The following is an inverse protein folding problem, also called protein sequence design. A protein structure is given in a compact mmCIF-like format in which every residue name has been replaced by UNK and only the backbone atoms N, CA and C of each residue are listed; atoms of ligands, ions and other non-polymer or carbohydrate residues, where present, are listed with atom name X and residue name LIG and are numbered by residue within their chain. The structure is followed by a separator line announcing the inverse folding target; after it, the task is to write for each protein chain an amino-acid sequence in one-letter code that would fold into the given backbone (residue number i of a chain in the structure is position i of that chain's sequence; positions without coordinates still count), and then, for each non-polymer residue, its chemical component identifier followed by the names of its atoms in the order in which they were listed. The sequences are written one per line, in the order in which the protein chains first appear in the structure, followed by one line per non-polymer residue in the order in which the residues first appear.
data_IF_686442987253
#
_entry.id   IF_686442987253
#
_cell.length_a   1.000
_cell.length_b   1.000
_cell.length_c   1.000
_cell.angle_alpha   90.00
_cell.angle_beta   90.00
_cell.angle_gamma   90.00
#
_symmetry.space_group_name_H-M   'P 1'
#
loop_
_entity.id
_entity.type
_entity.pdbx_description
1 polymer ?
#
# COMPACT_ATOMS: atom_id res chain seq x y z
N UNK A 1 5.05 8.90 11.97
CA UNK A 1 4.59 7.35 11.96
C UNK A 1 3.51 7.53 12.20
N UNK A 2 2.64 6.72 11.53
CA UNK A 2 0.78 6.69 11.82
C UNK A 2 0.44 6.15 13.14
N UNK A 3 -0.80 6.44 13.72
CA UNK A 3 -1.32 6.14 15.12
C UNK A 3 -1.63 4.82 15.12
N UNK A 4 -2.32 4.15 16.09
CA UNK A 4 -2.93 2.53 15.70
C UNK A 4 -4.49 2.70 15.23
N UNK A 5 -4.96 4.05 15.08
CA UNK A 5 -6.52 4.24 14.49
C UNK A 5 -6.24 4.51 12.90
N UNK A 6 -5.09 5.00 12.29
CA UNK A 6 -5.20 5.62 11.35
C UNK A 6 -4.76 3.93 10.57
N UNK A 7 -3.73 3.27 11.51
CA UNK A 7 -3.82 1.62 10.75
C UNK A 7 -4.88 1.13 10.68
N UNK A 8 -5.81 0.80 11.92
CA UNK A 8 -7.14 0.33 11.67
C UNK A 8 -7.60 0.90 10.55
N UNK A 9 -8.33 2.05 10.02
CA UNK A 9 -8.78 2.40 9.35
C UNK A 9 -7.98 2.31 8.17
N UNK A 10 -6.80 2.17 7.43
CA UNK A 10 -6.03 1.80 6.41
C UNK A 10 -6.25 0.22 6.58
N UNK A 11 -6.31 -0.60 7.62
CA UNK A 11 -6.81 -2.04 7.50
C UNK A 11 -8.17 -2.19 6.47
N UNK A 12 -9.30 -1.36 7.16
CA UNK A 12 -10.23 -1.36 6.76
C UNK A 12 -10.66 -0.93 5.15
N UNK A 13 -9.46 -0.14 5.01
CA UNK A 13 -10.03 0.84 3.89
C UNK A 13 -9.02 -0.43 2.74
N UNK A 14 -8.41 -0.83 3.17
CA UNK A 14 -7.22 -1.99 1.94
C UNK A 14 -8.38 -3.17 2.17
N UNK A 15 -9.46 -3.58 2.58
CA UNK A 15 -10.61 -4.46 2.64
C UNK A 15 -11.68 -4.16 1.51
N UNK A 16 -11.60 -3.28 2.03
CA UNK A 16 -13.14 -2.16 0.90
C UNK A 16 -12.51 -2.20 -0.44
N UNK A 17 -11.06 -2.36 -0.69
CA UNK A 17 -10.79 -1.96 -2.08
C UNK A 17 -10.62 -0.42 -2.57
N UNK A 18 -10.34 0.34 -1.57
CA UNK A 18 -10.16 1.57 -1.58
C UNK A 18 -8.71 2.32 -1.33
N UNK A 19 -7.66 1.18 -1.28
CA UNK A 19 -6.45 1.36 -1.24
C UNK A 19 -5.72 0.36 -2.52
N UNK A 20 -4.79 0.79 -3.19
CA UNK A 20 -3.95 -0.18 -3.90
C UNK A 20 -2.85 -0.02 -3.07
N UNK A 21 -2.49 -1.42 -3.13
CA UNK A 21 -0.85 -1.83 -2.49
C UNK A 21 -0.36 -2.69 -3.71
N UNK A 22 1.04 -2.48 -3.24
CA UNK A 22 2.32 -3.14 -4.20
C UNK A 22 1.95 -4.31 -3.97
N UNK A 23 1.41 -5.09 -3.42
CA UNK A 23 1.03 -6.42 -3.12
C UNK A 23 0.16 -6.76 -4.23
N UNK A 24 -0.33 -6.26 -4.94
CA UNK A 24 -1.47 -6.18 -6.43
C UNK A 24 -0.38 -6.40 -7.58
N UNK A 25 1.09 -5.86 -7.58
CA UNK A 25 1.35 -5.93 -8.70
C UNK A 25 2.71 -7.34 -8.83
N UNK A 26 2.10 -8.15 -9.52
CA UNK A 26 2.87 -9.17 -10.01
C UNK A 26 4.08 -9.09 -10.25
N UNK A 27 4.73 -8.18 -11.09
CA UNK A 27 6.18 -7.96 -11.64
C UNK A 27 6.23 -6.53 -10.84
N UNK A 28 7.65 -6.74 -9.91
CA UNK A 28 8.37 -5.84 -9.16
C UNK A 28 8.65 -4.42 -9.39
N UNK A 29 8.62 -4.43 -10.80
CA UNK A 29 9.74 -3.98 -12.42
C UNK A 29 8.64 -2.53 -12.49
N UNK A 30 7.11 -3.08 -12.05
CA UNK A 30 6.05 -2.51 -12.52
C UNK A 30 6.12 -1.29 -11.16
N UNK A 31 6.31 -1.88 -10.32
CA UNK A 31 5.92 -0.85 -8.74
C UNK A 31 6.37 0.67 -9.52
N UNK A 32 7.33 0.83 -10.12
CA UNK A 32 7.72 2.42 -10.59
C UNK A 32 6.98 2.77 -11.46
N UNK A 33 6.30 2.41 -12.11
CA UNK A 33 5.25 2.75 -13.16
C UNK A 33 4.05 3.02 -13.04
N UNK A 34 3.56 2.47 -11.22
CA UNK A 34 1.83 2.67 -10.84
C UNK A 34 2.49 3.07 -9.98
N UNK A 35 3.65 3.32 -9.29
CA UNK A 35 3.85 5.09 -8.38
C UNK A 35 4.77 5.56 -8.64
N UNK A 36 4.71 6.80 -9.69
CA UNK A 36 5.52 6.99 -10.92
C UNK A 36 6.62 8.01 -10.24
N UNK A 37 6.51 8.37 -8.70
CA UNK A 37 7.37 9.12 -7.93
C UNK A 37 8.59 8.29 -7.70
N UNK A 38 8.31 7.14 -7.32
CA UNK A 38 9.75 6.03 -7.29
C UNK A 38 10.48 6.59 -8.44
N UNK A 39 9.60 6.26 -9.54
CA UNK A 39 10.76 5.73 -10.94
C UNK A 39 11.21 7.17 -11.11
N UNK A 40 10.83 8.38 -10.38
CA UNK A 40 11.36 9.62 -10.72
C UNK A 40 12.59 10.15 -9.85
N UNK A 41 12.85 9.71 -8.74
CA UNK A 41 13.49 9.91 -7.36
C UNK A 41 15.02 9.40 -8.17
N UNK A 42 15.73 10.61 -7.74
CA UNK A 42 17.49 10.14 -8.11
C UNK A 42 17.98 9.14 -6.67
N UNK A 43 19.12 8.81 -7.27
CA UNK A 43 19.81 8.06 -6.61
C UNK A 43 20.21 8.17 -5.17
N UNK A 44 20.06 9.29 -4.53
CA UNK A 44 20.22 9.77 -3.21
C UNK A 44 18.63 9.84 -2.62
N UNK A 45 17.63 9.59 -3.22
CA UNK A 45 16.54 9.79 -2.45
C UNK A 45 15.75 8.69 -2.94
N UNK A 46 16.33 7.71 -3.36
CA UNK A 46 16.27 6.07 -3.09
C UNK A 46 16.88 5.50 -2.32
N UNK A 47 18.05 5.74 -1.71
CA UNK A 47 18.88 5.58 -0.62
C UNK A 47 17.59 5.94 0.53
N UNK A 48 17.81 7.31 0.36
CA UNK A 48 16.91 7.72 1.79
C UNK A 48 15.46 6.84 1.86
N UNK A 49 15.00 6.92 0.86
CA UNK A 49 13.65 5.95 0.89
C UNK A 49 13.85 4.48 1.55
N UNK A 50 14.84 3.85 0.88
CA UNK A 50 15.51 2.21 1.29
C UNK A 50 15.87 2.66 2.64
N UNK A 51 16.34 3.78 3.27
CA UNK A 51 16.76 3.55 4.75
C UNK A 51 15.50 3.84 5.94
N UNK A 52 14.26 4.24 5.07
CA UNK A 52 13.16 3.83 5.92
C UNK A 52 13.00 3.04 6.39
N UNK A 53 13.30 1.92 5.80
CA UNK A 53 12.60 0.20 5.42
C UNK A 53 11.15 0.22 5.43
N UNK A 54 10.97 0.50 4.00
CA UNK A 54 9.48 0.76 3.89
C UNK A 54 9.00 -0.99 3.81
N UNK A 55 7.70 -1.30 4.18
CA UNK A 55 7.62 -2.74 4.01
C UNK A 55 6.41 -3.13 3.25
N UNK A 56 5.86 -1.59 3.09
CA UNK A 56 4.60 -1.67 1.87
C UNK A 56 4.06 -0.40 1.48
N UNK A 57 4.15 -0.11 0.18
CA UNK A 57 3.91 0.93 -0.55
C UNK A 57 2.72 0.59 -1.15
N UNK A 58 1.82 1.79 -1.00
CA UNK A 58 0.38 2.43 -1.03
C UNK A 58 -0.40 3.33 -1.95
N UNK A 59 -1.24 3.58 -2.24
CA UNK A 59 -1.72 4.84 -2.70
C UNK A 59 -3.38 4.29 -2.67
N UNK A 60 -4.40 5.99 -2.40
CA UNK A 60 -6.12 5.70 -2.46
C UNK A 60 -6.21 5.85 -3.88
N UNK A 61 -6.99 4.87 -4.64
CA UNK A 61 -7.68 4.83 -5.39
C UNK A 61 -8.05 6.01 -6.36
N UNK A 62 -8.68 6.92 -5.58
CA UNK A 62 -9.21 8.14 -5.52
C UNK A 62 -8.22 8.95 -5.94
N UNK A 63 -6.86 8.81 -5.66
CA UNK A 63 -5.86 9.28 -6.22
C UNK A 63 -5.17 9.22 -7.29
N UNK A 64 -5.66 8.03 -8.08
CA UNK A 64 -5.31 7.23 -9.10
C UNK A 64 -5.75 8.35 -10.17
N UNK A 65 -4.25 8.91 -10.82
CA UNK A 65 -4.57 9.28 -12.34
C UNK A 65 -5.23 8.89 -13.43
N UNK A 66 -6.20 9.89 -14.16
CA UNK A 66 -7.09 9.27 -15.50
C UNK A 66 -6.86 8.62 -16.45
N UNK A 67 -5.58 7.84 -15.94
CA UNK A 67 -4.77 6.65 -17.14
C UNK A 67 -3.98 5.43 -16.52
N UNK A 68 -4.58 4.50 -16.49
CA UNK A 68 -4.34 3.19 -16.15
C UNK A 68 -2.68 2.68 -16.85
N UNK A 69 -2.00 1.86 -16.41
CA UNK A 69 -0.89 1.42 -17.31
C UNK A 69 -0.84 -0.01 -17.61
N UNK A 70 -1.11 -0.53 -18.33
CA UNK A 70 -1.14 -1.69 -18.72
C UNK A 70 -2.35 -2.60 -17.54
N UNK A 71 -3.58 -1.30 -17.42
CA UNK A 71 -4.99 -1.66 -16.61
C UNK A 71 -4.72 -1.74 -15.33
N UNK A 72 -3.68 -0.87 -14.73
CA UNK A 72 -3.19 -1.15 -13.16
C UNK A 72 -3.19 0.84 -12.93
N UNK A 73 -3.97 1.15 -12.22
CA UNK A 73 -3.85 2.68 -11.67
C UNK A 73 -2.34 3.35 -12.11
N UNK A 74 -2.47 4.65 -12.21
CA UNK A 74 -0.74 4.66 -12.35
C UNK A 74 -0.78 6.57 -10.92
N UNK A 75 -0.42 6.87 -10.17
CA UNK A 75 -0.23 7.51 -8.86
C UNK A 75 1.14 8.45 -9.23
N UNK A 76 0.44 9.49 -8.98
CA UNK A 76 1.82 10.71 -8.54
C UNK A 76 1.98 11.15 -7.20
N UNK A 77 1.47 10.35 -6.21
CA UNK A 77 1.90 10.52 -4.64
C UNK A 77 1.80 8.94 -4.35
N UNK A 78 2.39 8.35 -2.98
CA UNK A 78 2.65 7.14 -2.77
C UNK A 78 2.38 7.72 -1.52
N UNK A 79 1.80 6.35 -0.46
CA UNK A 79 2.74 6.40 0.69
C UNK A 79 2.86 4.82 1.41
N UNK A 80 3.64 5.19 2.53
CA UNK A 80 4.39 3.61 3.07
C UNK A 80 4.20 3.34 4.16
N UNK A 81 4.59 1.89 4.24
CA UNK A 81 4.46 1.73 6.03
C UNK A 81 5.89 1.33 6.50
N UNK A 82 6.55 2.02 7.69
CA UNK A 82 7.84 1.45 7.95
C UNK A 82 7.86 -0.05 8.38
N UNK A 83 8.51 -0.69 8.90
CA UNK A 83 8.71 -1.70 9.60
C UNK A 83 8.19 -2.08 10.51
N UNK A 84 7.87 -1.30 11.74
CA UNK A 84 7.29 -1.05 13.03
C UNK A 84 5.75 -0.71 12.80
N UNK A 85 4.67 0.04 11.83
CA UNK A 85 4.07 -0.08 11.20
C UNK A 85 3.41 -1.17 11.14
N UNK A 86 3.84 -1.68 9.95
CA UNK A 86 3.44 -3.05 9.70
C UNK A 86 3.69 -4.61 10.56
N UNK A 87 4.51 -4.25 11.69
CA UNK A 87 4.17 -5.24 12.80
C UNK A 87 2.70 -4.70 13.23
N UNK A 88 2.51 -4.14 13.57
CA UNK A 88 0.53 -3.53 14.18
C UNK A 88 -0.29 -4.20 12.55
N UNK A 89 0.24 -3.62 11.50
CA UNK A 89 -1.11 -3.38 10.39
C UNK A 89 -1.33 -4.93 9.60
N UNK A 90 -0.31 -5.99 9.63
CA UNK A 90 -0.22 -6.99 9.10
C UNK A 90 -1.68 -8.01 9.74
N UNK A 91 -1.56 -7.97 11.32
CA UNK A 91 -1.75 -8.59 12.06
C UNK A 91 -3.39 -8.22 12.10
N UNK A 92 -3.94 -6.95 12.28
CA UNK A 92 -5.26 -6.16 11.67
C UNK A 92 -5.67 -6.46 10.74
N UNK A 93 -4.82 -7.06 9.46
CA UNK A 93 -5.78 -7.22 8.31
C UNK A 93 -6.29 -8.25 8.29
N UNK A 94 -5.28 -9.18 8.92
CA UNK A 94 -5.78 -11.06 9.01
C UNK A 94 -6.88 -11.14 10.06
N UNK A 95 -6.90 -10.19 10.87
CA UNK A 95 -8.16 -10.51 11.80
C UNK A 95 -9.41 -10.04 11.32
N UNK A 96 -8.96 -9.22 10.62
CA UNK A 96 -10.78 -8.83 9.54
C UNK A 96 -10.79 -10.14 8.48
N UNK A 97 -9.83 -10.70 7.57
CA UNK A 97 -10.05 -11.38 7.01
C UNK A 97 -10.65 -12.85 7.95
N UNK A 98 -10.16 -12.95 9.39
CA UNK A 98 -10.46 -14.20 10.10
C UNK A 98 -12.43 -13.72 10.23
N UNK A 99 -12.53 -12.76 10.75
CA UNK A 99 -13.78 -12.41 10.90
C UNK A 99 -14.61 -12.79 9.93
N UNK A 100 -14.44 -12.30 8.69
CA UNK A 100 -14.96 -12.07 7.87
C UNK A 100 -15.40 -13.52 7.09
N UNK A 101 -14.50 -14.17 6.90
CA UNK A 101 -14.36 -15.81 6.86
C UNK A 101 -15.24 -16.27 7.88
N UNK A 102 -15.16 -16.34 8.95
CA UNK A 102 -15.97 -16.95 10.58
C UNK A 102 -17.86 -16.59 10.07
N UNK A 103 -18.21 -15.11 9.57
CA UNK A 103 -19.38 -14.66 9.28
C UNK A 103 -19.80 -15.21 8.22
N UNK A 104 -18.99 -15.61 7.19
CA UNK A 104 -19.61 -16.39 5.78
C UNK A 104 -19.87 -17.71 6.26
N UNK A 105 -19.08 -18.36 7.06
CA UNK A 105 -19.23 -19.94 7.71
C UNK A 105 -20.42 -20.29 8.37
N UNK A 106 -20.99 -18.72 9.03
CA UNK A 106 -21.94 -19.24 10.26
C UNK A 106 -23.21 -19.36 9.15
#
# INVERSE_FOLDING_TARGET
MKTREELKQLALDVIENKVFIDRYIENPKDIPMVFMVLGLMDTKQLEEFQNMKPVMVYEYLDKAGPRSINGMPGFFSFQFLTEEEGEIFFPLIKSLVDQRQQFLES
#
